data_IF_221510383513
#
_entry.id   IF_221510383513
#
_cell.length_a   1.000
_cell.length_b   1.000
_cell.length_c   1.000
_cell.angle_alpha   90.00
_cell.angle_beta   90.00
_cell.angle_gamma   90.00
#
_symmetry.space_group_name_H-M   'P 1'
#
loop_
_entity.id
_entity.type
_entity.pdbx_description
1 polymer ?
#
# COMPACT_ATOMS: atom_id res chain seq x y z
N UNK A 1 16.93 -0.54 -8.43
CA UNK A 1 18.10 -0.81 -8.06
C UNK A 1 18.51 -1.81 -6.80
N UNK A 2 18.01 -1.52 -5.56
CA UNK A 2 18.18 -2.53 -4.72
C UNK A 2 17.33 -3.85 -4.70
N UNK A 3 16.09 -3.55 -5.49
CA UNK A 3 15.38 -4.42 -5.70
C UNK A 3 15.82 -6.16 -6.07
N UNK A 4 17.20 -5.63 -7.26
CA UNK A 4 17.78 -6.39 -8.44
C UNK A 4 18.43 -6.97 -7.89
N UNK A 5 18.96 -6.45 -6.84
CA UNK A 5 20.08 -7.23 -6.75
C UNK A 5 20.27 -8.66 -5.18
N UNK A 6 19.17 -7.89 -4.40
CA UNK A 6 18.89 -9.43 -3.44
C UNK A 6 17.99 -10.31 -4.45
N UNK A 7 16.98 -10.01 -5.54
CA UNK A 7 16.53 -11.29 -6.34
C UNK A 7 17.58 -11.99 -7.02
N UNK A 8 18.64 -11.07 -7.52
CA UNK A 8 19.87 -11.64 -8.50
C UNK A 8 20.57 -12.78 -7.63
N UNK A 9 20.77 -12.08 -5.84
CA UNK A 9 21.72 -13.32 -5.12
C UNK A 9 20.99 -14.08 -4.50
N UNK A 10 19.45 -14.27 -4.83
CA UNK A 10 18.67 -15.39 -3.72
C UNK A 10 18.58 -15.01 -2.91
N UNK A 11 18.73 -13.79 -2.19
CA UNK A 11 18.71 -13.50 -0.80
C UNK A 11 17.36 -13.36 -0.02
N UNK A 12 17.11 -14.53 0.66
CA UNK A 12 15.90 -14.48 1.62
C UNK A 12 14.99 -13.13 2.65
N UNK A 13 15.84 -12.36 2.51
CA UNK A 13 15.49 -11.24 2.86
C UNK A 13 13.84 -10.87 2.71
N UNK A 14 12.94 -10.07 3.83
CA UNK A 14 11.98 -9.35 3.19
C UNK A 14 12.04 -7.84 2.59
N UNK A 15 11.18 -7.77 1.65
CA UNK A 15 11.72 -6.10 0.80
C UNK A 15 10.03 -5.58 1.21
N UNK A 16 10.69 -4.49 2.14
CA UNK A 16 9.60 -3.62 3.16
C UNK A 16 9.87 -2.43 1.65
N UNK A 17 8.55 -1.54 1.41
CA UNK A 17 8.74 -0.25 0.63
C UNK A 17 8.26 0.68 1.75
N UNK A 18 8.45 1.62 1.99
CA UNK A 18 7.52 3.22 2.12
C UNK A 18 7.19 3.48 0.77
N UNK A 19 5.89 4.12 0.35
CA UNK A 19 5.59 4.14 -0.78
C UNK A 19 4.64 5.74 -1.00
N UNK A 20 4.54 6.06 0.80
CA UNK A 20 3.62 7.13 0.96
C UNK A 20 3.38 8.22 -0.08
N UNK A 21 4.78 8.55 -0.40
CA UNK A 21 4.64 9.84 -1.67
C UNK A 21 4.91 9.64 -2.68
N UNK A 22 4.71 8.34 -3.07
CA UNK A 22 4.70 7.53 -4.63
C UNK A 22 3.56 7.28 -5.57
N UNK A 23 3.17 5.83 -4.58
CA UNK A 23 1.44 5.29 -4.68
C UNK A 23 0.35 6.58 -5.00
N UNK A 24 -0.08 6.05 -6.14
CA UNK A 24 -1.09 7.41 -6.94
C UNK A 24 -0.47 8.41 -7.56
N UNK A 25 0.56 8.67 -7.99
CA UNK A 25 1.22 9.70 -8.54
C UNK A 25 2.52 8.71 -9.57
N UNK A 26 3.31 7.76 -9.07
CA UNK A 26 4.46 7.40 -10.01
C UNK A 26 4.19 5.78 -9.84
N UNK A 27 4.72 5.13 -11.05
CA UNK A 27 4.76 3.51 -11.44
C UNK A 27 5.10 3.16 -10.44
N UNK A 28 4.77 2.11 -9.80
CA UNK A 28 4.16 1.15 -8.39
C UNK A 28 4.00 -0.50 -9.09
N UNK A 29 4.68 -1.31 -9.01
CA UNK A 29 4.79 -2.99 -9.36
C UNK A 29 5.01 -3.82 -8.45
N UNK A 30 4.48 -3.43 -7.19
CA UNK A 30 4.70 -4.39 -6.15
C UNK A 30 5.68 -5.84 -6.33
N UNK A 31 4.32 -6.90 -7.43
CA UNK A 31 4.82 -8.35 -7.66
C UNK A 31 6.17 -8.24 -8.70
N UNK A 32 5.88 -7.51 -9.81
CA UNK A 32 6.99 -7.41 -10.41
C UNK A 32 8.28 -7.12 -10.00
N UNK A 33 8.59 -5.80 -9.06
CA UNK A 33 9.60 -5.44 -8.15
C UNK A 33 9.88 -6.47 -6.95
N UNK A 34 9.01 -7.65 -6.72
CA UNK A 34 9.60 -8.86 -5.77
C UNK A 34 9.57 -7.55 -4.20
N UNK A 35 8.37 -6.59 -4.46
CA UNK A 35 7.82 -6.20 -3.05
C UNK A 35 7.09 -6.61 -2.07
N UNK A 36 7.47 -7.01 -0.77
CA UNK A 36 7.15 -8.18 0.03
C UNK A 36 6.00 -6.84 1.18
N UNK A 37 6.34 -6.18 1.61
CA UNK A 37 5.61 -5.44 2.24
C UNK A 37 5.74 -3.66 1.47
N UNK A 38 4.34 -3.63 1.29
CA UNK A 38 4.48 -1.87 1.03
C UNK A 38 3.23 -0.88 1.21
N UNK A 39 3.80 0.46 1.88
CA UNK A 39 2.92 0.95 2.93
C UNK A 39 2.42 2.73 1.97
N UNK A 40 1.59 3.51 2.12
CA UNK A 40 0.96 4.36 1.83
C UNK A 40 0.12 4.74 2.95
N UNK A 41 -0.24 6.03 2.28
CA UNK A 41 -1.54 7.26 2.99
C UNK A 41 -2.12 7.99 2.26
N UNK A 42 -3.47 8.17 2.81
CA UNK A 42 -4.58 8.87 2.04
C UNK A 42 -4.38 10.29 1.76
N UNK A 43 -3.48 10.64 2.87
CA UNK A 43 -3.46 11.84 2.41
C UNK A 43 -2.23 13.23 1.16
N UNK A 44 -2.00 11.60 0.20
CA UNK A 44 -0.77 11.90 -0.17
C UNK A 44 -1.65 12.03 -2.15
N UNK A 45 -1.18 11.13 -2.51
CA UNK A 45 -1.50 11.14 -4.17
C UNK A 45 -3.22 10.63 -4.32
N UNK A 46 -3.52 9.84 -3.00
CA UNK A 46 -5.12 9.54 -3.21
C UNK A 46 -5.94 10.62 -3.03
N UNK A 47 -5.26 11.82 -2.30
CA UNK A 47 -5.97 13.04 -2.00
C UNK A 47 -7.21 13.43 -1.19
N UNK A 48 -7.09 12.37 -0.03
CA UNK A 48 -7.85 12.41 1.36
C UNK A 48 -7.72 13.17 2.29
N UNK A 49 -8.41 13.17 2.92
CA UNK A 49 -7.56 13.66 4.52
C UNK A 49 -6.78 12.63 5.44
N UNK A 50 -6.25 12.78 6.17
CA UNK A 50 -5.26 12.65 6.71
C UNK A 50 -6.13 11.66 7.93
N UNK A 51 -6.04 10.01 7.96
CA UNK A 51 -6.55 9.05 8.64
C UNK A 51 -6.19 7.97 8.70
N UNK A 52 -5.69 7.10 7.12
CA UNK A 52 -5.53 5.81 6.70
C UNK A 52 -4.01 5.86 6.15
N UNK A 53 -3.23 4.47 7.12
CA UNK A 53 -2.14 3.95 6.50
C UNK A 53 -2.65 2.63 5.61
N UNK A 54 -2.10 2.65 4.52
CA UNK A 54 -2.63 1.76 3.49
C UNK A 54 -1.35 0.72 3.55
N UNK A 55 -2.22 -0.74 3.45
CA UNK A 55 -0.71 -1.86 3.83
C UNK A 55 -1.21 -2.88 2.92
N UNK A 56 -0.31 -3.07 1.69
CA UNK A 56 -0.21 -4.78 1.58
C UNK A 56 1.13 -5.12 1.19
N UNK A 57 0.51 -6.17 1.91
CA UNK A 57 1.43 -7.40 2.35
C UNK A 57 1.22 -8.95 1.62
N UNK A 58 2.52 -9.23 0.99
CA UNK A 58 2.44 -10.25 0.03
C UNK A 58 2.52 -11.77 0.80
N UNK A 59 2.44 -13.04 -0.04
CA UNK A 59 2.45 -14.06 0.85
C UNK A 59 3.63 -14.31 1.91
N UNK A 60 4.95 -13.71 1.42
CA UNK A 60 6.03 -14.43 1.77
C UNK A 60 6.01 -13.52 3.75
N UNK A 61 5.49 -12.29 3.24
CA UNK A 61 5.74 -11.18 4.74
C UNK A 61 4.31 -11.58 5.41
N UNK A 62 3.01 -12.69 4.89
CA UNK A 62 2.30 -12.97 5.94
C UNK A 62 2.95 -14.00 6.47
N UNK A 63 3.70 -15.13 5.80
CA UNK A 63 4.57 -16.16 6.33
C UNK A 63 5.16 -16.17 7.30
N UNK A 64 5.94 -14.39 7.26
CA UNK A 64 7.34 -14.58 8.02
C UNK A 64 6.46 -14.00 9.52
N UNK A 65 5.21 -13.19 9.61
CA UNK A 65 4.63 -12.51 10.43
C UNK A 65 4.26 -13.85 11.38
N UNK A 66 4.15 -14.93 10.92
CA UNK A 66 3.64 -16.21 12.25
C UNK A 66 4.96 -16.24 13.30
N UNK A 67 6.09 -16.22 12.97
CA UNK A 67 7.07 -16.32 13.63
C UNK A 67 7.67 -15.29 14.26
N UNK A 68 7.20 -13.72 13.60
CA UNK A 68 7.73 -12.69 14.25
C UNK A 68 7.19 -12.52 15.95
N UNK A 69 8.10 -11.88 17.05
CA UNK A 69 8.19 -12.27 18.49
C UNK A 69 8.11 -10.73 18.93
N UNK A 70 8.01 -9.59 17.81
CA UNK A 70 7.79 -8.13 18.32
C UNK A 70 6.27 -7.94 18.83
N UNK A 71 6.25 -7.31 19.68
CA UNK A 71 4.23 -7.09 20.76
C UNK A 71 3.84 -6.50 19.56
N UNK A 72 2.34 -6.81 19.41
CA UNK A 72 1.56 -6.22 18.81
C UNK A 72 0.20 -5.97 18.59
N UNK A 73 -0.78 -5.47 18.44
CA UNK A 73 -2.17 -5.55 18.96
C UNK A 73 -3.20 -5.08 17.95
N UNK A 74 -3.04 -3.61 18.17
CA UNK A 74 -3.64 -2.70 17.09
C UNK A 74 -2.92 -2.64 15.68
N UNK A 75 -1.78 -2.72 15.44
CA UNK A 75 -0.85 -3.27 14.48
C UNK A 75 -0.91 -4.16 13.84
N UNK A 76 -1.87 -5.50 14.56
CA UNK A 76 -1.60 -7.45 14.23
C UNK A 76 -2.88 -6.88 12.83
N UNK A 77 -1.81 -8.01 11.73
CA UNK A 77 -2.93 -8.68 10.46
C UNK A 77 -3.42 -9.31 10.99
N UNK A 78 -3.01 -10.40 12.29
CA UNK A 78 -3.74 -11.55 12.21
C UNK A 78 -5.52 -11.30 12.75
N UNK A 79 -5.66 -10.30 13.48
CA UNK A 79 -7.25 -9.32 13.82
C UNK A 79 -7.69 -9.57 12.46
N UNK A 80 -7.07 -8.40 11.77
CA UNK A 80 -7.74 -8.61 10.20
C UNK A 80 -8.15 -9.45 9.09
N UNK A 81 -6.82 -10.37 8.92
CA UNK A 81 -7.22 -12.22 8.49
C UNK A 81 -8.80 -12.57 9.07
N UNK A 82 -8.87 -12.65 10.16
CA UNK A 82 -9.58 -13.12 11.10
C UNK A 82 -10.96 -12.77 10.88
N UNK A 83 -11.22 -11.38 10.68
CA UNK A 83 -12.52 -10.71 10.22
C UNK A 83 -12.60 -10.90 8.86
N UNK A 84 -11.57 -10.83 7.81
CA UNK A 84 -11.46 -10.98 6.42
C UNK A 84 -12.24 -12.31 6.39
N UNK A 85 -11.69 -13.41 7.06
CA UNK A 85 -12.65 -15.02 6.91
C UNK A 85 -13.87 -15.00 7.04
N UNK A 86 -14.19 -14.34 8.53
CA UNK A 86 -15.75 -14.02 8.95
C UNK A 86 -16.75 -13.14 8.04
N UNK A 87 -15.90 -12.34 6.87
CA UNK A 87 -16.77 -11.55 6.28
C UNK A 87 -17.04 -10.40 6.81
N UNK A 88 -16.67 -10.09 7.96
CA UNK A 88 -16.90 -8.65 8.74
C UNK A 88 -15.88 -7.78 8.49
N UNK A 89 -14.65 -8.03 8.15
CA UNK A 89 -13.69 -7.09 7.63
C UNK A 89 -12.97 -6.28 8.62
N UNK A 90 -13.72 -5.74 9.93
CA UNK A 90 -13.37 -4.86 10.60
C UNK A 90 -12.99 -5.75 12.38
N UNK A 91 -11.87 -5.34 12.74
CA UNK A 91 -11.79 -6.12 13.90
C UNK A 91 -12.02 -5.08 15.37
N UNK A 92 -12.19 -3.77 14.84
CA UNK A 92 -12.26 -2.46 15.50
C UNK A 92 -13.12 -1.52 14.72
N UNK A 93 -13.72 -0.13 15.04
CA UNK A 93 -14.59 0.68 14.40
C UNK A 93 -13.42 0.85 13.63
N UNK A 94 -13.71 1.09 12.00
CA UNK A 94 -12.92 2.32 11.29
C UNK A 94 -13.93 3.36 11.22
N UNK A 95 -13.04 4.50 10.14
CA UNK A 95 -13.95 5.71 9.92
C UNK A 95 -14.41 5.64 8.74
N UNK A 96 -15.89 5.54 8.74
CA UNK A 96 -16.86 5.47 7.81
C UNK A 96 -16.78 6.77 6.74
N UNK A 97 -16.46 7.94 7.03
CA UNK A 97 -16.64 8.83 6.25
C UNK A 97 -14.89 8.94 5.37
N UNK A 98 -14.04 8.46 6.07
CA UNK A 98 -12.59 8.33 5.17
C UNK A 98 -13.11 6.78 4.31
N UNK A 99 -13.98 5.88 4.62
CA UNK A 99 -14.40 4.82 3.66
C UNK A 99 -14.90 4.93 2.23
N UNK A 100 -15.82 6.12 2.68
CA UNK A 100 -16.65 6.55 1.85
C UNK A 100 -15.66 7.41 0.77
N UNK A 101 -14.97 8.29 1.20
CA UNK A 101 -14.06 8.95 0.91
C UNK A 101 -13.46 8.37 -0.05
N UNK A 102 -12.67 7.12 0.17
CA UNK A 102 -11.64 6.40 -0.51
C UNK A 102 -12.24 5.61 -1.41
N UNK A 103 -13.25 4.94 -1.39
CA UNK A 103 -14.21 4.85 -2.69
C UNK A 103 -14.27 5.74 -3.62
N UNK A 104 -14.70 7.38 -3.88
CA UNK A 104 -14.41 8.68 -4.20
C UNK A 104 -13.52 8.46 -5.13
N UNK A 105 -12.72 8.63 -3.60
CA UNK A 105 -11.14 8.71 -4.43
C UNK A 105 -10.72 7.97 -5.63
N UNK A 106 -11.06 6.45 -5.47
CA UNK A 106 -10.68 5.55 -6.11
C UNK A 106 -11.16 5.25 -7.71
N UNK A 107 -13.06 5.51 -7.24
CA UNK A 107 -13.23 5.87 -8.77
C UNK A 107 -13.23 7.16 -9.95
N UNK A 108 -12.34 7.83 -9.35
CA UNK A 108 -12.05 9.17 -9.76
C UNK A 108 -10.40 8.71 -10.48
N UNK A 109 -10.15 8.00 -9.81
CA UNK A 109 -8.57 7.69 -10.40
C UNK A 109 -8.91 6.67 -11.77
N UNK A 110 -9.93 6.11 -11.14
CA UNK A 110 -10.41 4.75 -12.05
C UNK A 110 -11.10 5.50 -13.46
N UNK A 111 -11.78 6.65 -13.41
CA UNK A 111 -12.53 7.18 -14.38
C UNK A 111 -11.09 7.87 -14.79
N UNK A 112 -10.17 8.85 -14.40
CA UNK A 112 -8.89 9.44 -15.12
C UNK A 112 -7.92 8.59 -15.87
N UNK A 113 -8.05 6.99 -14.89
CA UNK A 113 -7.35 6.28 -15.69
C UNK A 113 -5.82 6.26 -15.40
N UNK A 114 -4.99 5.43 -14.31
CA UNK A 114 -4.25 5.01 -13.62
C UNK A 114 -3.14 5.47 -14.32
N UNK A 115 -2.58 5.08 -15.76
CA UNK A 115 -1.56 5.74 -16.52
C UNK A 115 -1.43 7.07 -17.12
N UNK A 116 -2.56 7.89 -17.45
CA UNK A 116 -2.54 9.37 -17.01
C UNK A 116 -3.11 9.92 -15.70
N UNK A 117 -3.19 9.33 -14.65
CA UNK A 117 -2.76 9.49 -13.09
C UNK A 117 -1.20 9.79 -13.21
N UNK A 118 -0.67 9.11 -13.67
CA UNK A 118 0.60 8.70 -13.77
C UNK A 118 1.80 10.17 -14.69
N UNK A 119 0.75 9.86 -15.96
CA UNK A 119 1.18 10.72 -16.16
C UNK A 119 0.78 12.65 -16.56
N UNK A 120 0.02 12.49 -16.10
CA UNK A 120 -0.23 14.16 -15.14
C UNK A 120 1.20 14.24 -13.99
N UNK A 121 1.27 13.79 -13.29
CA UNK A 121 2.02 14.05 -12.12
C UNK A 121 3.22 14.01 -13.13
N UNK A 122 3.86 13.29 -13.34
CA UNK A 122 5.01 13.75 -15.00
C UNK A 122 5.01 14.88 -15.76
N UNK A 123 4.18 15.24 -16.17
CA UNK A 123 4.07 16.77 -16.45
C UNK A 123 4.22 17.89 -15.41
N UNK A 124 3.69 17.83 -14.62
CA UNK A 124 4.07 19.06 -13.59
C UNK A 124 5.41 18.95 -13.06
N UNK A 125 5.91 17.52 -12.44
CA UNK A 125 7.21 17.87 -12.13
C UNK A 125 8.42 17.67 -13.37
N UNK A 126 7.92 17.92 -14.55
CA UNK A 126 8.78 18.68 -15.50
C UNK A 126 8.75 20.11 -15.89
N UNK A 127 7.29 20.48 -15.50
CA UNK A 127 7.46 22.26 -15.59
C UNK A 127 7.38 22.57 -14.84
N UNK A 128 7.51 22.00 -13.02
CA UNK A 128 8.57 22.61 -12.13
C UNK A 128 9.82 23.07 -11.92
N UNK A 129 10.65 21.72 -13.32
CA UNK A 129 12.25 22.21 -12.64
C UNK A 129 12.62 22.74 -14.30
#
# INVERSE_FOLDING_TARGET
MVTNDLTKYQHPSLIIVDAVSSIGALDFRMDEWGVDVVVTSSQKALSLSTGMGIVCAGPKAIEASKSATSLRSFFDWNGYLKCYNLGTYWPYTPSIQLLYGLRAALDLVFEEGFENVILRHKRLAKATR
#
